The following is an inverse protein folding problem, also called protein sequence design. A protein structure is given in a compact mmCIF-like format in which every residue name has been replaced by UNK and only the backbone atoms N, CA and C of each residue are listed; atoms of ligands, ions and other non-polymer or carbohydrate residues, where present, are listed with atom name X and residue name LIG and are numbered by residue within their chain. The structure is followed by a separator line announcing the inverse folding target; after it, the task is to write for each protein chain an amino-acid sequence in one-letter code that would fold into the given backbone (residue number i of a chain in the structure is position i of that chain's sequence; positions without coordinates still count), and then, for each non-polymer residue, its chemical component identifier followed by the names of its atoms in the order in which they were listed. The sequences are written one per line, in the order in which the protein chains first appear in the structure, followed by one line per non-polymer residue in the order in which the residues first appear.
data_IF_203837338422
#
_entry.id   IF_203837338422
#
_cell.length_a   1.000
_cell.length_b   1.000
_cell.length_c   1.000
_cell.angle_alpha   90.00
_cell.angle_beta   90.00
_cell.angle_gamma   90.00
#
_symmetry.space_group_name_H-M   'P 1'
#
loop_
_entity.id
_entity.type
_entity.pdbx_description
1 polymer ?
#
# COMPACT_ATOMS: atom_id res chain seq x y z
N UNK A 1 -13.87 -22.47 -0.08
CA UNK A 1 -13.82 -21.43 -0.56
C UNK A 1 -12.77 -21.29 -0.02
N UNK A 2 -11.49 -21.24 -0.34
CA UNK A 2 -10.29 -20.77 -0.44
C UNK A 2 -10.39 -19.42 0.34
N UNK A 3 -10.26 -19.11 2.05
CA UNK A 3 -10.01 -17.99 2.45
C UNK A 3 -8.67 -17.95 2.32
N UNK A 4 -7.89 -16.90 1.32
CA UNK A 4 -6.44 -16.56 1.45
C UNK A 4 -6.05 -15.61 2.47
N UNK A 5 -5.68 -16.35 3.31
CA UNK A 5 -4.73 -15.27 3.74
C UNK A 5 -3.85 -14.39 3.07
N UNK A 6 -4.27 -13.24 3.08
CA UNK A 6 -2.50 -12.52 2.73
C UNK A 6 -2.66 -11.39 3.80
N UNK A 7 -2.00 -11.37 5.22
CA UNK A 7 -2.16 -10.55 5.92
C UNK A 7 -2.20 -8.85 5.67
N UNK A 8 -2.35 -8.72 4.36
CA UNK A 8 -2.71 -6.91 4.40
C UNK A 8 -3.85 -6.90 3.51
N UNK A 9 -4.51 -7.08 4.13
CA UNK A 9 -6.05 -7.03 3.82
C UNK A 9 -6.06 -5.63 3.01
N UNK A 10 -6.83 -5.25 2.34
CA UNK A 10 -7.03 -3.56 1.56
C UNK A 10 -7.35 -2.68 2.84
N UNK A 11 -8.21 -3.21 3.71
CA UNK A 11 -8.70 -2.43 4.99
C UNK A 11 -7.28 -2.20 6.00
N UNK A 12 -6.27 -3.01 5.88
CA UNK A 12 -5.11 -2.96 6.76
C UNK A 12 -4.62 -2.17 6.32
N UNK A 13 -4.12 -2.10 5.11
CA UNK A 13 -3.41 -0.49 4.13
C UNK A 13 -4.33 0.45 4.31
N UNK A 14 -5.28 0.54 4.17
CA UNK A 14 -6.15 1.80 4.29
C UNK A 14 -5.79 2.43 5.55
N UNK A 15 -5.83 1.47 6.95
CA UNK A 15 -5.81 2.22 7.99
C UNK A 15 -4.60 2.50 8.28
N UNK A 16 -3.63 1.73 7.86
CA UNK A 16 -2.46 2.16 8.07
C UNK A 16 -1.84 3.29 6.93
N UNK A 17 -2.23 3.92 6.22
CA UNK A 17 -1.63 5.07 5.14
C UNK A 17 -3.04 6.06 6.29
N UNK A 18 -3.94 5.87 6.55
CA UNK A 18 -5.12 6.57 7.28
C UNK A 18 -3.93 7.49 8.95
N UNK A 19 -3.41 6.49 9.28
CA UNK A 19 -2.87 6.46 10.51
C UNK A 19 -1.69 8.00 10.10
N UNK A 20 -0.88 7.60 9.12
CA UNK A 20 0.33 8.20 8.80
C UNK A 20 -0.34 9.47 8.08
N UNK A 21 -1.51 9.69 8.16
CA UNK A 21 -2.66 11.11 7.19
C UNK A 21 -2.46 10.92 6.33
N UNK A 22 -2.86 10.33 5.46
CA UNK A 22 -2.94 10.17 3.83
C UNK A 22 -4.44 10.45 3.81
N UNK A 23 -4.91 11.20 2.62
CA UNK A 23 -6.15 11.68 2.73
C UNK A 23 -7.21 10.73 1.71
N UNK A 24 -6.04 10.21 0.37
CA UNK A 24 -6.88 9.23 -0.19
C UNK A 24 -5.88 8.00 -0.22
N UNK A 25 -6.19 7.60 1.54
CA UNK A 25 -6.09 6.07 1.57
C UNK A 25 -6.42 4.94 0.92
N UNK A 26 -7.73 5.02 0.70
CA UNK A 26 -8.45 3.66 -0.02
C UNK A 26 -8.25 3.66 -1.42
N UNK A 27 -8.05 4.67 -2.43
CA UNK A 27 -7.03 5.31 -3.81
C UNK A 27 -5.69 4.33 -3.53
N UNK A 28 -4.91 5.55 -2.84
CA UNK A 28 -3.51 4.33 -2.48
C UNK A 28 -3.11 3.04 -2.23
N UNK A 29 -4.48 2.78 -1.58
CA UNK A 29 -4.20 1.01 -0.93
C UNK A 29 -4.62 0.22 -2.27
N UNK A 30 -5.25 0.66 -3.04
CA UNK A 30 -6.00 0.39 -4.25
C UNK A 30 -4.42 0.12 -5.24
N UNK A 31 -3.81 1.33 -5.52
CA UNK A 31 -2.81 1.70 -6.53
C UNK A 31 -1.68 0.32 -5.72
N UNK A 32 -1.18 0.50 -4.20
CA UNK A 32 -0.11 -0.02 -3.93
C UNK A 32 -0.67 -1.63 -4.02
N UNK A 33 -1.37 -2.38 -3.81
CA UNK A 33 -2.20 -3.97 -4.28
C UNK A 33 -2.42 -4.10 -5.30
N UNK A 34 -2.50 -3.26 -6.68
CA UNK A 34 -2.28 -3.54 -7.75
C UNK A 34 -0.99 -3.66 -8.44
N UNK A 35 -0.05 -3.23 -7.80
CA UNK A 35 1.30 -3.33 -7.94
C UNK A 35 1.54 -5.01 -7.94
N UNK A 36 1.81 -6.06 -8.58
CA UNK A 36 1.76 -7.17 -9.17
C UNK A 36 2.96 -7.85 -8.16
N UNK A 37 3.32 -8.08 -6.91
CA UNK A 37 4.24 -7.82 -6.12
C UNK A 37 4.32 -8.59 -5.19
N UNK A 38 5.26 -9.05 -4.65
CA UNK A 38 5.17 -10.45 -4.11
C UNK A 38 5.19 -9.51 -2.54
N UNK A 39 4.07 -10.21 -1.40
CA UNK A 39 3.42 -9.70 -0.19
C UNK A 39 4.78 -8.69 0.38
N UNK A 40 6.42 -9.02 0.68
CA UNK A 40 6.68 -8.86 1.51
C UNK A 40 7.57 -7.09 0.72
N UNK A 41 7.71 -6.93 -0.77
CA UNK A 41 7.60 -6.06 -1.39
C UNK A 41 6.22 -5.24 -1.20
N UNK A 42 5.32 -5.50 -1.48
CA UNK A 42 4.22 -4.51 -0.84
C UNK A 42 4.41 -3.76 0.68
N UNK A 43 5.00 -4.68 1.54
CA UNK A 43 5.20 -4.14 2.87
C UNK A 43 5.80 -2.87 3.33
N UNK A 44 7.20 -3.26 2.27
CA UNK A 44 8.11 -2.35 1.67
C UNK A 44 7.66 -0.87 1.24
N UNK A 45 6.76 -0.90 0.50
CA UNK A 45 6.38 0.13 -0.85
C UNK A 45 5.00 1.11 0.37
N UNK A 46 4.55 -0.10 1.25
CA UNK A 46 3.48 0.63 2.40
C UNK A 46 4.51 1.67 3.30
N UNK A 47 5.33 0.75 4.16
CA UNK A 47 6.31 1.94 4.92
C UNK A 47 6.65 2.77 3.91
N UNK A 48 7.29 2.76 2.86
CA UNK A 48 7.86 3.88 2.17
C UNK A 48 6.44 4.72 1.52
N UNK A 49 5.49 4.44 1.78
CA UNK A 49 4.59 5.85 1.80
C UNK A 49 3.64 6.30 3.12
N UNK A 50 4.17 5.29 4.36
CA UNK A 50 4.01 5.78 5.73
C UNK A 50 4.73 6.48 6.09
N UNK A 51 6.36 6.85 5.63
CA UNK A 51 7.28 7.24 5.89
C UNK A 51 6.94 8.53 5.00
N UNK A 52 5.84 9.07 4.29
CA UNK A 52 5.93 10.32 3.39
C UNK A 52 6.30 10.45 2.34
N UNK A 53 7.00 9.10 1.73
CA UNK A 53 7.06 9.81 0.11
C UNK A 53 6.05 9.52 -0.51
N UNK A 54 6.27 10.27 -1.71
CA UNK A 54 5.22 10.56 -2.98
C UNK A 54 5.31 9.21 -3.28
N UNK A 55 3.51 9.07 -3.50
CA UNK A 55 2.96 7.92 -4.06
C UNK A 55 3.87 7.37 -5.43
N UNK A 56 4.28 8.45 -6.39
CA UNK A 56 4.62 8.45 -8.00
C UNK A 56 6.00 7.48 -7.64
N UNK A 57 7.03 8.50 -6.52
CA UNK A 57 7.91 7.33 -6.35
C UNK A 57 8.28 6.12 -5.45
N UNK A 58 7.12 5.96 -4.62
CA UNK A 58 6.75 4.34 -4.31
C UNK A 58 6.66 3.51 -5.36
N UNK A 59 5.55 3.62 -6.09
CA UNK A 59 5.12 2.78 -7.18
C UNK A 59 6.56 2.86 -8.25
N UNK A 60 6.97 3.87 -8.71
CA UNK A 60 7.96 3.80 -9.48
C UNK A 60 7.95 4.66 -10.61
N UNK A 61 6.64 5.42 -11.07
CA UNK A 61 5.71 5.72 -11.75
C UNK A 61 6.76 7.19 -12.10
N UNK A 62 7.49 8.36 -10.88
CA UNK A 62 8.24 9.09 -10.79
C UNK A 62 9.44 8.62 -11.32
N UNK A 63 10.32 9.40 -12.47
CA UNK A 63 11.49 9.06 -13.22
C UNK A 63 12.23 10.37 -12.72
#
# INVERSE_FOLDING_TARGET
MPVLTSDLSRDAVVARLRAAGCVFAEDEAGLLLAEDVAPDRLETLIARRVAGEPLEHVLGWAQ
#
